data_IF_870751222370
#
_entry.id   IF_870751222370
#
_cell.length_a   1.000
_cell.length_b   1.000
_cell.length_c   1.000
_cell.angle_alpha   90.00
_cell.angle_beta   90.00
_cell.angle_gamma   90.00
#
_symmetry.space_group_name_H-M   'P 1'
#
loop_
_entity.id
_entity.type
_entity.pdbx_description
1 polymer ?
#
# COMPACT_ATOMS: atom_id res chain seq x y z
N UNK A 1 7.70 1.20 -0.53
CA UNK A 1 6.26 0.91 -0.15
C UNK A 1 5.77 -0.37 -0.15
N UNK A 2 5.13 -0.84 1.35
CA UNK A 2 4.36 -1.94 1.92
C UNK A 2 3.36 -2.31 1.83
N UNK A 3 2.34 -3.54 0.73
CA UNK A 3 1.53 -3.49 1.16
C UNK A 3 0.81 -4.85 1.88
N UNK A 4 0.68 -4.80 3.09
CA UNK A 4 -0.05 -5.70 3.98
C UNK A 4 -1.27 -6.76 3.33
N UNK A 5 -1.32 -7.65 3.06
CA UNK A 5 -2.57 -7.86 1.90
C UNK A 5 -3.38 -9.52 2.47
N UNK A 6 -4.59 -9.85 1.84
CA UNK A 6 -4.69 -11.08 1.76
C UNK A 6 -5.37 -11.69 1.05
N UNK A 7 -4.57 -12.85 -0.15
CA UNK A 7 -5.14 -13.01 -1.57
C UNK A 7 -6.35 -12.75 -1.99
N UNK A 8 -7.48 -13.08 -1.44
CA UNK A 8 -8.50 -12.91 -1.12
C UNK A 8 -9.61 -11.59 -1.33
N UNK A 9 -8.87 -11.18 -0.37
CA UNK A 9 -9.68 -9.81 -0.16
C UNK A 9 -9.69 -9.05 -1.38
N UNK A 10 -10.91 -8.38 -1.64
CA UNK A 10 -11.19 -7.54 -2.26
C UNK A 10 -10.58 -6.01 -2.33
N UNK A 11 -10.67 -5.52 -0.99
CA UNK A 11 -10.26 -4.43 -0.85
C UNK A 11 -8.41 -4.10 -0.88
N UNK A 12 -7.75 -5.17 -0.53
CA UNK A 12 -6.59 -5.70 -1.29
C UNK A 12 -6.32 -5.84 -2.61
N UNK A 13 -6.87 -6.47 -3.34
CA UNK A 13 -7.15 -6.64 -4.98
C UNK A 13 -7.12 -5.01 -5.27
N UNK A 14 -8.20 -3.96 -4.29
CA UNK A 14 -8.02 -2.72 -5.05
C UNK A 14 -6.78 -2.03 -4.55
N UNK A 15 -6.38 -2.14 -3.28
CA UNK A 15 -4.82 -1.40 -2.99
C UNK A 15 -3.49 -1.56 -4.17
N UNK A 16 -3.85 -2.96 -4.25
CA UNK A 16 -2.70 -3.10 -5.23
C UNK A 16 -2.97 -3.05 -6.97
N UNK A 17 -3.60 -2.96 -6.94
CA UNK A 17 -3.89 -2.29 -8.27
C UNK A 17 -3.90 -1.02 -8.73
N UNK A 18 -4.22 0.00 -7.80
CA UNK A 18 -4.14 1.35 -8.01
C UNK A 18 -2.62 1.67 -7.84
N UNK A 19 -1.44 0.54 -6.44
CA UNK A 19 -0.21 0.86 -6.42
C UNK A 19 0.59 0.36 -7.68
N UNK A 20 0.25 -0.72 -7.52
CA UNK A 20 1.17 -1.75 -8.64
C UNK A 20 1.25 -1.39 -10.30
N UNK A 21 0.10 -0.81 -10.44
CA UNK A 21 -0.45 -0.89 -12.11
C UNK A 21 -0.27 0.60 -12.82
N UNK A 22 -1.43 1.34 -11.62
CA UNK A 22 -1.78 2.82 -11.86
C UNK A 22 -0.37 3.48 -11.57
N UNK A 23 0.27 3.66 -10.94
CA UNK A 23 1.74 4.04 -10.72
C UNK A 23 2.97 3.07 -10.75
N UNK A 24 3.78 4.42 -11.12
CA UNK A 24 5.04 3.49 -11.29
C UNK A 24 5.82 4.18 -9.88
N UNK A 25 6.36 3.56 -8.78
CA UNK A 25 7.02 3.60 -7.83
C UNK A 25 8.30 2.79 -7.85
N UNK A 26 9.21 3.75 -7.55
CA UNK A 26 10.75 3.04 -7.60
C UNK A 26 11.25 3.17 -5.96
N UNK A 27 11.68 2.42 -5.83
CA UNK A 27 11.79 1.00 -5.75
C UNK A 27 9.99 0.20 -6.30
N UNK A 28 9.64 -1.09 -6.38
CA UNK A 28 8.44 -1.19 -6.25
C UNK A 28 7.86 -2.08 -5.41
N UNK A 29 6.10 -1.13 -4.69
CA UNK A 29 5.57 -1.93 -3.53
C UNK A 29 6.03 -3.10 -3.56
N UNK A 30 6.24 -3.68 -2.16
CA UNK A 30 6.38 -5.17 -1.91
C UNK A 30 4.81 -5.46 -1.40
N UNK A 31 4.58 -6.43 -1.77
CA UNK A 31 3.15 -7.14 -1.27
C UNK A 31 3.72 -8.60 -0.14
N UNK A 32 2.91 -8.07 0.80
CA UNK A 32 3.16 -9.55 1.56
C UNK A 32 1.60 -9.88 2.34
N UNK A 33 1.59 -10.94 1.14
CA UNK A 33 -0.01 -11.88 1.30
C UNK A 33 0.04 -12.61 3.09
N UNK A 34 -0.28 -11.99 3.67
CA UNK A 34 -0.46 -12.91 4.98
C UNK A 34 -1.29 -14.07 4.99
N UNK A 35 -1.81 -14.17 4.62
CA UNK A 35 -2.87 -15.27 4.44
C UNK A 35 -1.96 -16.39 4.17
N UNK A 36 -0.99 -16.59 3.47
CA UNK A 36 -0.06 -17.44 2.65
C UNK A 36 1.54 -16.88 3.30
N UNK A 37 1.83 -16.55 4.42
CA UNK A 37 2.70 -16.45 5.40
C UNK A 37 2.86 -17.26 6.38
N UNK A 38 3.94 -17.92 6.48
CA UNK A 38 3.99 -18.57 7.79
C UNK A 38 3.80 -18.04 9.29
N UNK A 39 4.03 -16.87 8.98
CA UNK A 39 3.75 -16.25 10.15
C UNK A 39 2.63 -15.11 9.90
N UNK A 40 1.82 -15.41 9.35
CA UNK A 40 0.66 -14.11 9.19
C UNK A 40 -0.02 -13.38 9.78
N UNK A 41 -0.56 -14.68 10.99
CA UNK A 41 -1.24 -13.75 11.92
C UNK A 41 -0.23 -13.23 12.84
N UNK A 42 0.66 -13.32 13.20
CA UNK A 42 1.70 -12.84 14.02
C UNK A 42 1.80 -11.50 13.81
N UNK A 43 2.15 -11.83 12.41
CA UNK A 43 2.54 -10.03 11.79
C UNK A 43 1.46 -9.24 11.76
N UNK A 44 0.15 -9.64 11.56
CA UNK A 44 -0.90 -8.83 11.28
C UNK A 44 -0.78 -8.43 12.86
N UNK A 45 -1.07 -9.05 13.64
CA UNK A 45 -1.12 -8.86 15.20
C UNK A 45 -0.02 -7.58 15.82
N UNK A 46 1.28 -8.06 15.14
CA UNK A 46 2.22 -6.85 15.38
C UNK A 46 2.15 -5.68 14.45
N UNK A 47 1.37 -5.64 13.65
CA UNK A 47 0.69 -4.23 12.75
C UNK A 47 -0.11 -3.75 13.70
N UNK A 48 -1.02 -4.40 14.04
CA UNK A 48 -2.08 -4.27 14.88
C UNK A 48 -2.21 -3.14 15.52
N UNK A 49 -0.75 -3.62 16.66
CA UNK A 49 -0.02 -3.16 17.74
C UNK A 49 0.72 -1.70 16.86
N UNK A 50 1.47 -2.09 16.01
CA UNK A 50 1.94 -1.16 15.55
C UNK A 50 1.92 0.22 15.04
N UNK A 51 0.91 0.25 14.22
CA UNK A 51 0.16 1.20 12.99
C UNK A 51 -1.25 1.31 13.22
N UNK A 52 -1.73 0.58 14.27
CA UNK A 52 -3.38 0.66 15.13
C UNK A 52 -4.48 -0.12 13.92
N UNK A 53 -3.75 -0.68 12.56
CA UNK A 53 -4.66 -1.07 11.76
C UNK A 53 -4.49 -2.67 11.91
N UNK A 54 -5.43 -3.38 12.21
CA UNK A 54 -5.76 -4.70 12.64
C UNK A 54 -6.31 -5.64 10.94
N UNK A 55 -6.40 -4.84 10.08
CA UNK A 55 -7.60 -5.31 8.64
C UNK A 55 -6.59 -5.05 7.61
N UNK A 56 -6.68 -5.92 6.94
CA UNK A 56 -6.23 -5.40 4.93
C UNK A 56 -6.99 -4.51 4.15
N UNK A 57 -6.66 -4.42 3.65
CA UNK A 57 -4.97 -3.94 3.24
C UNK A 57 -4.83 -3.29 4.50
N UNK A 58 -3.41 -3.21 4.73
CA UNK A 58 -2.97 -2.10 5.55
C UNK A 58 -1.06 -1.34 4.45
N UNK A 59 -1.08 -0.14 4.14
CA UNK A 59 0.02 -0.19 3.60
C UNK A 59 0.27 1.00 3.99
N UNK A 60 1.92 0.69 3.86
CA UNK A 60 3.01 1.23 4.66
C UNK A 60 3.77 1.81 3.78
N UNK A 61 3.77 3.42 3.93
CA UNK A 61 5.32 3.71 3.83
C UNK A 61 6.11 4.19 4.70
N UNK A 62 7.56 4.14 4.87
CA UNK A 62 8.38 4.03 5.83
C UNK A 62 7.93 3.92 7.09
N UNK A 63 7.26 2.58 7.41
CA UNK A 63 7.17 1.79 8.34
C UNK A 63 5.57 2.58 9.23
N UNK A 64 4.83 4.02 8.24
CA UNK A 64 3.85 4.15 8.96
C UNK A 64 2.69 4.19 7.76
N UNK A 65 1.54 3.66 8.61
CA UNK A 65 0.01 3.30 7.92
C UNK A 65 -0.03 4.59 7.11
N UNK A 66 -0.57 4.59 5.63
CA UNK A 66 -1.14 5.67 5.11
C UNK A 66 -3.04 4.90 4.94
N UNK A 67 -3.57 3.79 5.26
CA UNK A 67 -4.73 3.36 5.66
C UNK A 67 -4.93 2.08 4.66
N UNK A 68 -5.96 1.49 4.21
CA UNK A 68 -6.29 0.06 3.67
C UNK A 68 -7.06 0.70 2.31
N UNK A 69 -7.62 0.21 2.11
CA UNK A 69 -7.86 -0.14 0.31
C UNK A 69 -9.12 1.29 0.24
N UNK A 70 -9.84 2.00 1.46
CA UNK A 70 -11.04 3.07 0.93
C UNK A 70 -9.99 4.14 0.96
N UNK A 71 -9.00 4.23 2.26
CA UNK A 71 -7.87 5.30 2.20
C UNK A 71 -7.23 5.49 0.48
N UNK A 72 -6.55 4.18 0.37
CA UNK A 72 -5.62 4.46 -0.80
C UNK A 72 -6.59 5.14 -2.16
N UNK A 73 -7.92 4.38 -2.13
CA UNK A 73 -8.95 4.63 -3.05
C UNK A 73 -9.08 6.33 -2.95
N UNK A 74 -9.71 6.74 -1.76
CA UNK A 74 -9.67 8.15 -1.84
C UNK A 74 -8.13 8.72 -2.14
N UNK A 75 -7.25 8.31 -2.04
CA UNK A 75 -5.86 9.40 -2.00
C UNK A 75 -5.73 9.28 -3.97
N UNK A 76 -6.27 8.54 -4.32
CA UNK A 76 -5.91 8.41 -5.71
C UNK A 76 -6.64 9.21 -6.44
N UNK A 77 -8.56 8.97 -6.17
CA UNK A 77 -9.33 9.91 -6.83
C UNK A 77 -9.56 11.54 -6.28
N UNK A 78 -8.71 11.73 -5.21
CA UNK A 78 -8.59 13.06 -4.83
C UNK A 78 -6.78 13.94 -5.74
N UNK A 79 -6.10 12.91 -6.67
CA UNK A 79 -4.79 13.46 -6.91
C UNK A 79 -3.54 13.19 -5.76
N UNK A 80 -3.88 12.81 -4.68
CA UNK A 80 -3.21 13.13 -3.40
C UNK A 80 -2.46 11.97 -3.40
N UNK A 81 -2.04 11.08 -3.67
CA UNK A 81 -1.39 9.54 -3.58
C UNK A 81 0.22 10.14 -3.78
N UNK A 82 0.29 11.00 -4.97
CA UNK A 82 1.24 11.61 -5.80
C UNK A 82 2.42 11.75 -4.24
N UNK A 83 1.49 13.15 -3.49
CA UNK A 83 2.21 13.64 -3.07
C UNK A 83 2.61 12.84 -1.60
N UNK A 84 1.65 12.23 -1.18
CA UNK A 84 1.68 10.95 0.17
C UNK A 84 2.41 10.57 -0.44
N UNK A 85 3.01 9.72 -1.67
CA UNK A 85 4.29 9.03 -1.43
C UNK A 85 5.90 9.65 -1.23
N UNK A 86 5.56 10.52 -2.28
CA UNK A 86 6.81 11.80 -2.05
C UNK A 86 7.21 12.32 -0.90
N UNK A 87 6.29 12.99 -0.08
CA UNK A 87 6.32 13.48 1.28
C UNK A 87 6.70 11.99 2.04
N UNK A 88 5.75 11.23 2.04
CA UNK A 88 6.24 10.41 3.20
C UNK A 88 7.30 9.15 3.29
N UNK A 89 7.90 8.98 1.74
CA UNK A 89 9.09 8.29 1.28
C UNK A 89 9.88 8.67 1.36
N UNK A 90 10.66 9.91 1.27
CA UNK A 90 11.44 10.90 1.48
C UNK A 90 12.50 10.58 0.39
N UNK A 91 14.06 10.11 0.82
CA UNK A 91 15.09 9.54 -0.12
C UNK A 91 15.28 8.11 -0.57
N UNK A 92 14.23 7.42 0.22
CA UNK A 92 13.63 5.86 -0.03
C UNK A 92 12.31 5.77 -0.99
N UNK A 93 11.83 6.92 -1.91
CA UNK A 93 11.68 7.28 -3.21
C UNK A 93 12.39 7.69 -4.09
N UNK A 94 12.88 7.00 -5.43
CA UNK A 94 13.36 7.39 -6.34
C UNK A 94 12.84 8.11 -7.29
N UNK A 95 11.90 7.44 -7.46
CA UNK A 95 10.92 7.84 -8.83
C UNK A 95 9.09 7.37 -8.27
N UNK A 96 8.12 8.30 -8.02
CA UNK A 96 7.02 8.05 -8.30
C UNK A 96 6.01 9.11 -9.32
N UNK A 97 5.35 8.17 -10.04
CA UNK A 97 4.46 8.58 -11.67
C UNK A 97 3.30 8.21 -11.07
N UNK A 98 2.37 8.59 -11.71
CA UNK A 98 0.61 7.77 -12.17
C UNK A 98 1.22 7.66 -13.72
N UNK A 99 0.83 6.21 -14.16
CA UNK A 99 0.69 5.82 -15.16
C UNK A 99 -0.18 6.73 -16.47
N UNK A 100 0.21 7.58 -17.42
CA UNK A 100 -0.86 7.71 -18.00
C UNK A 100 -1.64 6.53 -18.42
N UNK A 101 -3.24 6.53 -18.62
CA UNK A 101 -4.03 5.81 -19.26
C UNK A 101 -2.62 5.77 -20.60
N UNK A 102 -2.69 4.46 -21.48
CA UNK A 102 -2.09 4.99 -22.39
C UNK A 102 -3.35 4.43 -23.89
N UNK A 103 -4.02 5.63 -24.44
CA UNK A 103 -5.03 5.59 -24.92
C UNK A 103 -4.97 4.44 -26.03
#
# INVERSE_FOLDING_TARGET
>A
VIIFSKSYCPHSKRAKNILLNLYKIVPAPFVVELDQHPLGLQLQNTLGRSTGRRTVPNVLINGKSIGGGDEVSALHDSGKLLDTVNSMGGKRIMEAEQRSDSN
#
